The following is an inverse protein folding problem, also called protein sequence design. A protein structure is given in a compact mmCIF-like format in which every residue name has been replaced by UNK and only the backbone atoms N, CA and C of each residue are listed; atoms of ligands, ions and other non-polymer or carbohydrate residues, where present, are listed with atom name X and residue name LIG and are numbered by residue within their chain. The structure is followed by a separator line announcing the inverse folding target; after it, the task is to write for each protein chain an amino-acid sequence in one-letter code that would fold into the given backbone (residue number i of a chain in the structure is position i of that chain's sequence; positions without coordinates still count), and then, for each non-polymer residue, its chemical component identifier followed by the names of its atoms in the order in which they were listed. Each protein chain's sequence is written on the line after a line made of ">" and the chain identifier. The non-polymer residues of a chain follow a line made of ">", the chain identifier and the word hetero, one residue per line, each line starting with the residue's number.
data_IF_321318713381
#
_entry.id   IF_321318713381
#
_cell.length_a   1.000
_cell.length_b   1.000
_cell.length_c   1.000
_cell.angle_alpha   90.00
_cell.angle_beta   90.00
_cell.angle_gamma   90.00
#
_symmetry.space_group_name_H-M   'P 1'
#
loop_
_entity.id
_entity.type
_entity.pdbx_description
1 polymer ?
#
# COMPACT_ATOMS: atom_id res chain seq x y z
N UNK A 1 -12.37 -54.70 19.22
CA UNK A 1 -12.65 -53.67 18.20
C UNK A 1 -13.80 -54.38 17.13
N UNK A 2 -14.92 -53.34 16.78
CA UNK A 2 -15.98 -53.63 15.99
C UNK A 2 -15.40 -53.43 14.37
N UNK A 3 -15.43 -54.02 13.43
CA UNK A 3 -14.77 -53.45 11.75
C UNK A 3 -15.81 -53.22 11.13
N UNK A 4 -17.14 -53.57 11.72
CA UNK A 4 -18.37 -53.11 10.56
C UNK A 4 -19.02 -52.36 11.30
N UNK A 5 -19.30 -51.46 12.59
CA UNK A 5 -19.32 -50.83 13.07
C UNK A 5 -18.36 -49.20 12.61
N UNK A 6 -16.85 -49.96 12.55
CA UNK A 6 -16.28 -48.55 11.92
C UNK A 6 -16.32 -48.41 10.47
N UNK A 7 -16.95 -49.57 9.71
CA UNK A 7 -16.67 -49.45 8.23
C UNK A 7 -18.15 -48.35 8.17
N UNK A 8 -19.11 -48.75 9.04
CA UNK A 8 -20.19 -48.07 8.98
C UNK A 8 -19.87 -46.79 9.24
N UNK A 9 -19.30 -46.09 10.05
CA UNK A 9 -18.85 -44.71 10.29
C UNK A 9 -17.85 -44.10 9.09
N UNK A 10 -16.94 -44.64 8.86
CA UNK A 10 -16.34 -44.63 7.26
C UNK A 10 -17.21 -44.34 6.25
N UNK A 11 -18.65 -44.42 6.05
CA UNK A 11 -19.15 -45.00 4.63
C UNK A 11 -18.55 -46.06 4.12
N UNK A 12 -17.58 -46.99 4.25
CA UNK A 12 -16.95 -47.82 3.10
C UNK A 12 -17.86 -49.10 3.97
N UNK A 13 -17.47 -49.99 2.93
CA UNK A 13 -17.85 -51.69 3.08
C UNK A 13 -16.55 -51.86 4.24
N UNK A 14 -17.20 -53.53 5.05
CA UNK A 14 -16.35 -54.06 5.59
C UNK A 14 -14.82 -54.34 4.98
N UNK A 15 -15.17 -55.20 3.46
CA UNK A 15 -14.09 -55.39 2.50
C UNK A 15 -12.87 -54.29 2.83
N UNK A 16 -13.21 -53.60 2.00
CA UNK A 16 -12.83 -51.84 1.78
C UNK A 16 -12.00 -51.26 3.37
N UNK A 17 -12.54 -51.98 4.24
CA UNK A 17 -11.88 -51.34 5.16
C UNK A 17 -10.50 -52.12 5.43
N UNK A 18 -10.82 -53.40 5.31
CA UNK A 18 -9.61 -54.52 5.87
C UNK A 18 -8.43 -54.45 4.59
N UNK A 19 -8.91 -54.36 3.96
CA UNK A 19 -7.85 -53.82 2.22
C UNK A 19 -6.84 -52.47 3.13
N UNK A 20 -7.73 -51.34 3.22
CA UNK A 20 -7.10 -50.09 3.52
C UNK A 20 -6.15 -50.44 4.90
N UNK A 21 -6.56 -51.41 5.76
CA UNK A 21 -5.92 -51.27 6.98
C UNK A 21 -4.26 -52.53 6.65
N UNK A 22 -4.93 -53.52 5.58
CA UNK A 22 -3.70 -54.29 4.56
C UNK A 22 -2.69 -53.42 4.44
N UNK A 23 -2.85 -52.56 2.99
CA UNK A 23 -2.17 -51.68 2.80
C UNK A 23 -1.45 -50.65 3.73
N UNK A 24 -2.11 -50.18 4.82
CA UNK A 24 -1.34 -49.57 5.81
C UNK A 24 0.31 -50.22 6.48
N UNK A 25 -0.92 -51.95 6.66
CA UNK A 25 0.41 -52.84 7.84
C UNK A 25 1.75 -53.16 6.53
N UNK A 26 1.33 -53.23 5.88
CA UNK A 26 2.64 -53.47 4.29
C UNK A 26 3.13 -52.69 4.07
N UNK A 27 2.78 -50.83 4.28
CA UNK A 27 3.26 -49.53 4.01
C UNK A 27 4.23 -49.71 5.36
N UNK A 28 3.84 -49.67 5.97
CA UNK A 28 4.83 -49.51 8.12
C UNK A 28 5.68 -51.26 7.84
N UNK A 29 5.45 -52.19 7.09
CA UNK A 29 6.14 -53.55 7.42
C UNK A 29 5.56 -54.04 8.85
N UNK A 30 4.88 -53.88 9.03
CA UNK A 30 4.52 -54.82 10.47
C UNK A 30 2.65 -54.62 10.40
N UNK A 31 2.41 -55.53 11.62
CA UNK A 31 1.00 -55.45 11.51
C UNK A 31 0.46 -54.79 13.12
N UNK A 32 -0.35 -54.10 12.72
CA UNK A 32 -1.18 -53.21 13.22
C UNK A 32 -1.98 -53.61 14.01
N UNK A 33 -3.28 -54.90 13.80
CA UNK A 33 -4.11 -55.27 13.88
C UNK A 33 -3.82 -56.77 14.01
N UNK A 34 -4.39 -57.34 15.27
CA UNK A 34 -4.59 -58.92 15.71
C UNK A 34 -6.15 -59.55 16.12
N UNK A 35 -5.46 -60.83 15.51
CA UNK A 35 -6.83 -61.62 15.28
C UNK A 35 -6.94 -62.71 15.97
N UNK A 36 -7.76 -62.34 18.00
CA UNK A 36 -7.52 -63.59 18.80
C UNK A 36 -8.97 -63.98 19.06
N UNK A 37 -8.98 -64.97 18.79
CA UNK A 37 -10.11 -66.01 19.21
C UNK A 37 -12.05 -65.20 19.08
N UNK A 38 -11.69 -64.95 17.41
CA UNK A 38 -12.78 -64.38 16.88
C UNK A 38 -12.96 -62.64 17.00
N UNK A 39 -12.08 -62.09 18.39
CA UNK A 39 -12.27 -60.58 18.29
C UNK A 39 -11.01 -59.75 17.35
N UNK A 40 -11.27 -58.87 16.70
CA UNK A 40 -9.98 -58.44 16.78
C UNK A 40 -9.04 -56.86 17.67
N UNK A 41 -8.37 -56.49 17.92
CA UNK A 41 -7.29 -56.18 19.03
C UNK A 41 -6.30 -55.29 18.05
N UNK A 42 -5.78 -53.82 18.75
CA UNK A 42 -4.61 -53.33 18.60
C UNK A 42 -3.46 -54.30 18.66
N UNK A 43 -2.11 -54.88 17.95
CA UNK A 43 -0.94 -54.62 18.53
C UNK A 43 -0.20 -53.42 19.42
N UNK A 44 0.94 -53.86 19.83
CA UNK A 44 1.68 -53.27 20.18
C UNK A 44 2.21 -51.24 19.36
N UNK A 45 2.46 -52.39 18.13
CA UNK A 45 2.53 -51.25 17.13
C UNK A 45 1.66 -50.63 16.62
N UNK A 46 -0.05 -51.18 16.55
CA UNK A 46 -1.08 -50.58 16.01
C UNK A 46 -1.64 -49.63 17.18
N UNK A 47 -1.24 -49.91 18.86
CA UNK A 47 -1.58 -49.16 19.61
C UNK A 47 -0.59 -47.25 19.75
N UNK A 48 0.65 -47.65 19.28
CA UNK A 48 1.25 -46.94 18.69
C UNK A 48 0.97 -45.58 17.91
N UNK A 49 1.05 -46.44 16.73
CA UNK A 49 0.30 -45.71 15.66
C UNK A 49 -0.68 -44.83 15.66
N UNK A 50 -2.01 -45.39 16.58
CA UNK A 50 -3.15 -44.89 16.73
C UNK A 50 -2.70 -43.76 17.14
N UNK A 51 -2.11 -43.24 18.29
CA UNK A 51 -1.65 -42.53 18.88
C UNK A 51 -0.96 -41.19 18.32
N UNK A 52 -0.16 -41.80 16.97
CA UNK A 52 0.55 -40.76 15.81
C UNK A 52 -0.48 -40.46 15.01
N UNK A 53 -1.12 -41.11 14.61
CA UNK A 53 -2.13 -41.20 13.98
C UNK A 53 -3.28 -39.72 14.74
N UNK A 54 -3.70 -39.95 15.79
CA UNK A 54 -4.71 -38.86 16.26
C UNK A 54 -3.69 -37.77 16.34
N UNK A 55 -3.02 -37.75 17.01
CA UNK A 55 -2.36 -36.59 16.38
C UNK A 55 -1.69 -35.89 15.34
N UNK A 56 -1.54 -36.57 14.48
CA UNK A 56 -1.48 -36.00 12.53
C UNK A 56 -2.84 -35.16 12.69
N UNK A 57 -3.91 -36.65 13.04
CA UNK A 57 -5.23 -35.92 12.55
C UNK A 57 -5.03 -34.38 12.94
N UNK A 58 -5.41 -34.32 14.61
CA UNK A 58 -5.64 -33.13 15.13
C UNK A 58 -4.82 -31.99 14.54
N UNK A 59 -3.42 -32.26 13.96
CA UNK A 59 -3.15 -31.19 13.54
C UNK A 59 -3.06 -31.09 11.84
N UNK A 60 -3.66 -31.87 11.32
CA UNK A 60 -4.61 -31.41 10.17
C UNK A 60 -5.71 -30.70 10.27
N UNK A 61 -6.32 -31.17 10.88
CA UNK A 61 -7.40 -30.15 11.06
C UNK A 61 -7.52 -28.84 11.59
N UNK A 62 -7.04 -28.67 12.22
CA UNK A 62 -6.18 -27.33 12.74
C UNK A 62 -5.23 -26.60 11.47
N UNK A 63 -4.58 -27.03 11.20
CA UNK A 63 -4.52 -26.45 9.53
C UNK A 63 -5.45 -26.51 8.68
N UNK A 64 -6.28 -27.13 8.32
CA UNK A 64 -7.98 -26.97 7.44
C UNK A 64 -8.74 -25.76 8.27
N UNK A 65 -8.63 -26.10 9.27
CA UNK A 65 -9.16 -24.81 10.35
C UNK A 65 -8.58 -22.92 9.63
N UNK A 66 -7.42 -23.07 9.86
CA UNK A 66 -6.18 -21.85 9.75
C UNK A 66 -6.45 -21.56 8.38
N UNK A 67 -6.99 -22.52 7.29
CA UNK A 67 -6.72 -22.29 6.15
C UNK A 67 -8.38 -21.92 5.30
N UNK A 68 -9.49 -22.33 6.26
CA UNK A 68 -10.52 -22.09 5.55
C UNK A 68 -11.14 -20.85 6.30
N UNK A 69 -10.30 -20.38 7.51
CA UNK A 69 -10.54 -18.72 7.96
C UNK A 69 -9.90 -18.20 7.37
N UNK A 70 -8.07 -18.58 6.62
CA UNK A 70 -7.66 -17.14 6.12
C UNK A 70 -8.52 -16.89 5.09
N UNK A 71 -9.09 -17.19 4.10
CA UNK A 71 -10.23 -16.30 2.91
C UNK A 71 -10.73 -15.60 3.79
N UNK A 72 -11.27 -16.14 4.90
CA UNK A 72 -12.92 -15.22 5.80
C UNK A 72 -11.99 -13.50 6.16
N UNK A 73 -10.91 -13.80 6.80
CA UNK A 73 -10.27 -12.96 7.38
C UNK A 73 -9.10 -11.93 6.39
N UNK A 74 -8.75 -12.64 5.39
CA UNK A 74 -8.11 -11.63 4.71
C UNK A 74 -8.73 -10.41 3.65
N UNK A 75 -8.63 -9.38 4.43
CA UNK A 75 -8.84 -8.24 3.42
C UNK A 75 -7.80 -7.67 1.97
N UNK A 76 -8.23 -7.96 0.96
CA UNK A 76 -7.60 -7.09 -0.13
C UNK A 76 -8.03 -5.56 -0.30
N UNK A 77 -7.15 -4.79 -0.22
CA UNK A 77 -7.43 -3.21 -0.30
C UNK A 77 -6.31 -3.02 -1.31
N UNK A 78 -7.16 -2.22 -2.27
CA UNK A 78 -6.75 -1.60 -3.47
C UNK A 78 -6.24 -0.21 -2.81
N UNK A 79 -5.24 0.38 -3.46
CA UNK A 79 -5.04 2.00 -2.83
C UNK A 79 -4.04 2.21 -4.16
N UNK A 80 -4.64 3.44 -4.74
CA UNK A 80 -4.60 4.14 -6.12
C UNK A 80 -3.55 5.31 -5.35
N UNK A 81 -2.08 5.38 -5.50
CA UNK A 81 -1.14 5.73 -5.58
C UNK A 81 -0.12 6.18 -6.25
N UNK A 82 0.71 7.38 -6.26
CA UNK A 82 1.86 7.57 -6.55
C UNK A 82 3.21 6.77 -5.88
N UNK A 83 4.10 6.55 -6.40
CA UNK A 83 5.11 5.70 -5.44
C UNK A 83 6.12 6.90 -4.14
N UNK A 84 4.90 6.94 -3.07
CA UNK A 84 5.37 7.56 -1.81
C UNK A 84 6.20 6.68 -1.13
N UNK A 85 7.29 7.22 -0.63
CA UNK A 85 7.94 6.56 0.26
C UNK A 85 7.33 6.90 1.89
N UNK A 86 6.75 7.53 2.10
CA UNK A 86 5.90 7.56 3.30
C UNK A 86 4.73 7.04 3.56
N UNK A 87 3.96 6.44 2.45
CA UNK A 87 3.21 6.13 2.28
C UNK A 87 3.59 4.65 2.70
N UNK A 88 4.10 3.78 2.21
CA UNK A 88 4.42 2.53 2.55
C UNK A 88 5.19 2.55 4.08
N UNK A 89 5.49 3.38 4.54
CA UNK A 89 5.82 3.78 5.89
C UNK A 89 4.54 3.34 6.74
N UNK A 90 3.48 3.99 6.42
CA UNK A 90 2.53 4.30 7.27
C UNK A 90 2.04 3.11 6.67
N UNK A 91 1.74 2.40 5.97
CA UNK A 91 0.92 0.84 5.38
C UNK A 91 1.85 -0.16 6.14
N UNK A 92 3.34 -0.24 6.01
CA UNK A 92 3.78 -1.24 6.90
C UNK A 92 3.21 -1.17 8.34
N UNK A 93 3.46 0.16 8.74
CA UNK A 93 3.23 0.24 10.51
C UNK A 93 1.64 0.12 10.72
N UNK A 94 0.41 -0.06 9.55
CA UNK A 94 -0.45 -0.36 10.21
C UNK A 94 -1.04 -1.67 10.02
N UNK A 95 -0.28 -2.44 9.22
CA UNK A 95 -0.41 -3.85 8.82
C UNK A 95 0.41 -4.48 10.28
N UNK A 96 1.08 -4.28 11.00
CA UNK A 96 1.80 -4.43 11.63
C UNK A 96 1.25 -3.90 13.05
N UNK A 97 0.59 -3.20 13.25
CA UNK A 97 -0.26 -2.64 14.38
C UNK A 97 -1.51 -3.44 14.43
N UNK A 98 -2.16 -3.25 13.22
CA UNK A 98 -3.49 -4.55 13.33
C UNK A 98 -3.27 -6.44 13.47
N UNK A 99 -2.30 -6.77 13.04
CA UNK A 99 -1.36 -7.93 13.04
C UNK A 99 -0.93 -7.88 14.67
N UNK A 100 -0.59 -7.00 15.57
CA UNK A 100 -0.40 -7.07 16.72
C UNK A 100 -1.78 -6.92 17.79
N UNK A 101 -2.98 -6.34 17.18
CA UNK A 101 -3.69 -6.07 17.90
C UNK A 101 -4.79 -6.58 17.99
N UNK A 102 -5.25 -7.80 16.68
CA UNK A 102 -6.43 -8.06 15.86
C UNK A 102 -5.69 -9.30 14.71
N UNK A 103 -5.18 -10.55 15.85
CA UNK A 103 -4.56 -11.33 14.86
C UNK A 103 -5.38 -12.34 14.18
N UNK A 104 -6.59 -12.20 14.53
CA UNK A 104 -7.40 -12.98 13.66
C UNK A 104 -7.69 -12.00 12.10
N UNK A 105 -7.40 -10.98 12.20
CA UNK A 105 -7.35 -9.72 10.62
C UNK A 105 -6.40 -9.91 10.11
N UNK A 106 -6.24 -9.90 8.69
CA UNK A 106 -5.21 -9.98 7.64
C UNK A 106 -5.57 -9.19 6.54
N UNK A 107 -4.46 -7.98 6.04
CA UNK A 107 -4.55 -7.25 5.25
C UNK A 107 -3.56 -7.27 3.82
N UNK A 108 -4.12 -7.85 2.87
CA UNK A 108 -3.13 -7.73 1.57
C UNK A 108 -3.42 -6.26 0.90
N UNK A 109 -2.49 -5.51 1.02
CA UNK A 109 -2.32 -4.19 0.31
C UNK A 109 -1.30 -4.60 -1.39
N UNK A 110 -2.93 -3.79 -2.40
CA UNK A 110 -2.12 -3.79 -3.46
C UNK A 110 -2.46 -2.57 -3.78
N UNK A 111 -1.13 -1.89 -4.47
CA UNK A 111 -0.70 -0.67 -4.84
C UNK A 111 -1.03 -0.65 -6.67
N UNK A 112 -2.03 0.39 -6.58
CA UNK A 112 -2.43 0.52 -8.20
C UNK A 112 -1.66 2.06 -8.24
N UNK A 113 -0.29 1.53 -9.03
CA UNK A 113 0.36 2.83 -9.26
C UNK A 113 0.18 4.08 -10.45
N UNK A 114 -1.59 4.04 -9.94
CA UNK A 114 -2.40 5.45 -11.14
C UNK A 114 -1.25 6.89 -10.88
N UNK A 115 -1.87 7.65 -11.45
CA UNK A 115 -1.45 9.16 -11.56
C UNK A 115 -2.46 9.82 -10.08
N UNK A 116 -1.84 10.45 -9.33
CA UNK A 116 -2.94 11.00 -8.27
C UNK A 116 -3.93 11.52 -8.64
N UNK A 117 -5.09 11.08 -7.96
CA UNK A 117 -6.40 11.20 -8.12
C UNK A 117 -6.68 12.79 -7.84
N UNK A 118 -7.69 13.15 -8.68
CA UNK A 118 -8.28 14.83 -8.27
C UNK A 118 -9.44 14.44 -7.25
N UNK A 119 -10.38 14.96 -6.58
CA UNK A 119 -10.73 14.89 -5.87
C UNK A 119 -12.51 14.40 -6.43
N UNK A 120 -12.74 15.06 -7.97
CA UNK A 120 -13.37 14.92 -8.81
C UNK A 120 -13.49 13.31 -9.61
N UNK A 121 -12.55 13.08 -9.55
CA UNK A 121 -11.84 11.63 -10.26
C UNK A 121 -12.72 10.61 -8.84
N UNK A 122 -12.54 10.87 -8.00
CA UNK A 122 -13.51 10.03 -6.70
C UNK A 122 -14.58 9.33 -6.77
N UNK A 123 -15.54 10.22 -7.72
CA UNK A 123 -16.81 9.69 -8.09
C UNK A 123 -16.78 8.86 -8.60
N UNK A 124 -15.70 8.03 -9.64
CA UNK A 124 -15.45 6.84 -9.99
C UNK A 124 -14.39 6.10 -9.72
N UNK A 125 -13.89 6.09 -8.44
CA UNK A 125 -12.51 5.77 -8.11
C UNK A 125 -13.08 4.10 -7.54
N UNK A 126 -12.08 2.89 -8.45
CA UNK A 126 -12.51 1.91 -8.08
C UNK A 126 -11.49 1.68 -7.30
N UNK A 127 -10.53 1.63 -6.34
CA UNK A 127 -10.10 1.28 -5.58
C UNK A 127 -10.48 1.87 -3.90
N UNK A 128 -10.18 1.10 -2.85
CA UNK A 128 -10.88 1.06 -1.88
C UNK A 128 -10.18 2.00 -0.96
N UNK A 129 -8.91 3.05 -1.65
CA UNK A 129 -8.27 3.88 -0.81
C UNK A 129 -7.79 4.80 -2.04
N UNK A 130 -7.89 6.12 -1.47
CA UNK A 130 -7.18 7.02 -2.81
C UNK A 130 -6.15 7.88 -2.61
N UNK A 131 -5.08 8.09 -2.82
CA UNK A 131 -4.02 9.10 -2.31
C UNK A 131 -4.13 10.50 -2.74
N UNK A 132 -4.74 11.26 -2.64
CA UNK A 132 -4.88 12.67 -3.56
C UNK A 132 -3.90 13.35 -2.99
N UNK A 133 -3.23 14.38 -4.05
CA UNK A 133 -2.36 15.80 -3.84
C UNK A 133 -3.55 16.89 -4.11
N UNK A 134 -3.06 17.98 -2.45
CA UNK A 134 -3.66 19.04 -2.63
C UNK A 134 -2.54 20.20 -3.27
N UNK A 135 -1.96 20.87 -3.74
CA UNK A 135 -1.18 22.38 -3.53
C UNK A 135 -1.99 23.21 -2.48
N UNK A 136 -1.53 23.71 -1.74
CA UNK A 136 -1.31 24.96 -1.27
C UNK A 136 -0.58 25.72 -1.37
N UNK A 137 -0.92 26.77 -1.92
CA UNK A 137 0.19 28.36 -2.17
C UNK A 137 -0.02 29.49 -1.42
N UNK A 138 0.64 29.73 -0.41
CA UNK A 138 0.80 30.55 0.31
C UNK A 138 2.04 31.58 0.78
N UNK A 139 1.86 32.85 0.85
CA UNK A 139 2.97 33.64 1.68
C UNK A 139 3.07 33.09 2.95
N UNK A 140 1.90 32.25 3.67
CA UNK A 140 2.25 31.97 5.24
C UNK A 140 1.89 30.49 4.94
N UNK A 141 2.79 29.33 5.36
CA UNK A 141 2.51 27.86 5.61
C UNK A 141 1.65 27.52 6.33
N UNK A 142 0.98 28.41 7.31
CA UNK A 142 -0.68 28.08 8.03
C UNK A 142 -1.58 28.52 7.68
N UNK A 143 -1.61 29.04 5.88
CA UNK A 143 -3.05 29.23 5.99
C UNK A 143 -3.84 28.17 6.35
N UNK A 144 -5.51 28.50 6.44
CA UNK A 144 -6.69 27.72 6.58
C UNK A 144 -6.99 26.37 5.74
N UNK A 145 -6.67 25.38 6.09
CA UNK A 145 -7.21 24.53 5.14
C UNK A 145 -8.67 24.16 5.04
N UNK A 146 -9.23 23.69 3.19
CA UNK A 146 -10.59 23.73 3.34
C UNK A 146 -10.85 22.44 4.76
N UNK A 147 -12.28 22.40 4.27
CA UNK A 147 -12.81 21.12 5.18
C UNK A 147 -12.49 20.19 4.75
N UNK A 148 -11.93 18.96 5.17
CA UNK A 148 -11.51 17.43 5.20
C UNK A 148 -13.10 16.84 5.13
N UNK A 149 -13.37 16.31 3.83
CA UNK A 149 -14.59 15.31 3.72
C UNK A 149 -14.27 14.25 4.61
N UNK A 150 -15.12 13.63 5.75
CA UNK A 150 -15.70 12.81 6.73
C UNK A 150 -14.84 10.99 6.39
N UNK A 151 -14.45 10.88 5.54
CA UNK A 151 -14.05 9.51 4.89
C UNK A 151 -12.23 9.85 4.15
N UNK A 152 -12.02 11.07 5.04
CA UNK A 152 -11.00 11.14 4.41
C UNK A 152 -9.69 11.90 5.81
N UNK A 153 -8.32 11.92 5.44
CA UNK A 153 -7.74 12.44 6.36
C UNK A 153 -5.93 12.90 5.91
N UNK A 154 -5.42 13.96 6.31
CA UNK A 154 -4.14 14.30 5.92
C UNK A 154 -3.27 12.65 6.60
N UNK A 155 -2.42 12.51 5.02
CA UNK A 155 -0.95 11.40 5.43
C UNK A 155 0.08 12.02 5.89
N UNK A 156 0.05 13.00 5.01
CA UNK A 156 1.63 14.07 5.00
C UNK A 156 1.20 15.13 4.30
N UNK A 157 1.92 16.26 4.81
CA UNK A 157 2.22 17.40 4.37
C UNK A 157 3.10 17.57 4.10
N UNK A 158 3.88 17.97 3.03
CA UNK A 158 5.47 18.00 2.19
C UNK A 158 5.32 19.45 1.34
N UNK A 159 6.28 20.15 2.06
CA UNK A 159 7.06 21.39 0.70
C UNK A 159 7.65 20.60 -0.14
N UNK A 160 7.17 21.80 -1.11
CA UNK A 160 7.61 21.08 -2.36
C UNK A 160 8.72 22.54 -2.99
N UNK A 161 9.70 22.13 -3.02
CA UNK A 161 11.35 22.75 -3.31
C UNK A 161 11.08 23.17 -5.48
N UNK A 162 11.71 24.29 -5.77
CA UNK A 162 12.09 24.10 -7.22
C UNK A 162 13.61 23.24 -7.38
N UNK A 163 13.46 22.75 -8.42
CA UNK A 163 14.73 22.50 -9.16
C UNK A 163 14.83 23.23 -10.84
N UNK A 164 16.13 24.06 -10.29
CA UNK A 164 16.76 24.65 -11.65
C UNK A 164 18.24 24.27 -12.00
N UNK A 165 18.05 23.82 -13.29
CA UNK A 165 19.02 23.44 -13.89
C UNK A 165 20.23 24.49 -14.13
N UNK A 166 21.23 23.73 -14.05
CA UNK A 166 22.73 24.89 -14.44
C UNK A 166 22.80 25.61 -15.44
N UNK A 167 21.91 25.46 -16.38
CA UNK A 167 21.67 26.05 -18.11
C UNK A 167 20.76 27.75 -17.64
N UNK A 168 19.75 27.37 -15.98
CA UNK A 168 19.59 28.56 -15.72
C UNK A 168 19.93 29.58 -15.38
N UNK A 169 19.68 30.82 -15.70
CA UNK A 169 20.17 32.54 -14.92
C UNK A 169 19.85 32.26 -13.48
N UNK A 170 18.84 31.77 -12.95
CA UNK A 170 18.58 31.33 -11.51
C UNK A 170 19.67 30.80 -10.57
N UNK A 171 20.81 29.91 -11.24
CA UNK A 171 21.23 28.85 -11.46
C UNK A 171 22.19 29.43 -9.49
N UNK A 172 23.00 30.67 -10.16
CA UNK A 172 23.76 31.09 -8.72
C UNK A 172 22.70 32.04 -7.97
N UNK A 173 21.79 32.50 -7.99
CA UNK A 173 21.16 33.38 -7.44
C UNK A 173 20.99 33.00 -6.18
N UNK A 174 21.11 33.16 -4.84
CA UNK A 174 20.93 33.13 -3.60
C UNK A 174 19.83 33.38 -3.01
N UNK A 175 18.71 34.42 -3.49
CA UNK A 175 17.40 34.95 -3.38
C UNK A 175 17.03 34.68 -4.41
N UNK A 176 15.88 34.05 -4.53
CA UNK A 176 15.08 33.84 -5.56
C UNK A 176 13.46 34.28 -5.29
N UNK A 177 12.91 35.33 -6.01
CA UNK A 177 11.36 35.34 -5.36
C UNK A 177 10.47 34.90 -6.91
N UNK A 178 9.24 34.83 -6.94
CA UNK A 178 8.55 34.46 -7.82
C UNK A 178 8.48 35.02 -9.05
N UNK A 179 8.61 36.13 -9.03
CA UNK A 179 8.65 37.69 -10.44
C UNK A 179 10.39 37.18 -10.76
N UNK A 180 10.93 36.83 -10.31
CA UNK A 180 12.13 36.39 -10.87
C UNK A 180 12.51 35.14 -12.23
N UNK A 181 10.99 34.33 -11.96
CA UNK A 181 10.56 33.38 -12.58
C UNK A 181 10.20 34.04 -14.19
N UNK A 182 9.55 35.30 -14.24
CA UNK A 182 8.91 35.41 -15.28
C UNK A 182 9.66 35.08 -16.93
N UNK A 183 8.36 34.50 -17.55
CA UNK A 183 9.44 34.26 -18.78
C UNK A 183 9.99 32.32 -18.46
N UNK A 184 10.67 32.43 -17.63
CA UNK A 184 10.67 30.70 -17.32
C UNK A 184 10.20 29.50 -17.41
N UNK A 185 10.56 28.42 -18.11
CA UNK A 185 9.57 27.23 -18.94
C UNK A 185 9.99 26.27 -17.85
N UNK A 186 8.70 25.85 -17.09
CA UNK A 186 8.55 25.32 -16.11
C UNK A 186 8.62 23.32 -17.12
N UNK A 187 9.22 22.76 -15.90
CA UNK A 187 8.61 21.39 -16.47
C UNK A 187 7.79 20.62 -15.21
N UNK A 188 6.94 20.00 -15.69
CA UNK A 188 5.95 19.65 -14.96
C UNK A 188 6.09 17.68 -14.29
N UNK A 189 5.74 17.26 -12.99
CA UNK A 189 5.60 15.68 -12.85
C UNK A 189 4.90 15.10 -13.33
N UNK A 190 4.37 14.27 -13.86
CA UNK A 190 3.47 13.84 -14.47
C UNK A 190 2.11 14.03 -13.90
N UNK A 191 1.80 13.46 -12.59
CA UNK A 191 0.34 13.91 -11.68
C UNK A 191 0.36 15.49 -11.81
N UNK A 192 1.32 16.09 -11.96
CA UNK A 192 0.97 18.00 -11.81
C UNK A 192 0.59 18.09 -13.44
N UNK A 193 1.38 17.12 -14.48
CA UNK A 193 0.70 17.93 -15.68
C UNK A 193 -0.25 17.16 -16.10
N UNK A 194 -1.35 15.66 -15.98
CA UNK A 194 -2.37 15.32 -16.21
C UNK A 194 -3.16 16.00 -14.93
N UNK A 195 -3.63 17.02 -13.96
CA UNK A 195 -4.61 17.35 -13.41
C UNK A 195 -4.77 19.06 -13.10
N UNK A 196 -5.94 19.07 -13.01
CA UNK A 196 -6.31 20.61 -12.85
C UNK A 196 -4.77 21.84 -12.29
N UNK A 197 -4.08 21.03 -11.25
CA UNK A 197 -3.13 21.82 -10.81
C UNK A 197 -2.20 22.69 -11.95
N UNK A 198 -1.93 21.80 -12.86
CA UNK A 198 -1.35 22.93 -13.90
C UNK A 198 -1.62 24.73 -14.10
N UNK A 199 -3.17 24.53 -13.97
CA UNK A 199 -3.82 25.79 -14.04
C UNK A 199 -3.46 26.61 -13.33
N UNK A 200 -3.81 25.90 -11.71
CA UNK A 200 -3.62 26.68 -10.26
C UNK A 200 -2.03 27.05 -10.23
N UNK A 201 -0.96 26.23 -10.40
CA UNK A 201 0.49 26.83 -10.71
C UNK A 201 0.79 27.86 -11.40
N UNK A 202 0.14 27.62 -12.63
CA UNK A 202 0.14 29.08 -13.83
C UNK A 202 -0.25 30.77 -13.34
N UNK A 203 -1.73 30.56 -12.51
CA UNK A 203 -2.12 31.18 -11.58
C UNK A 203 -1.68 31.72 -10.64
N UNK A 204 -1.14 31.34 -9.64
CA UNK A 204 -0.25 31.29 -8.74
C UNK A 204 0.57 32.46 -8.72
N UNK A 205 1.60 31.84 -9.66
CA UNK A 205 2.84 32.69 -10.49
C UNK A 205 2.30 34.15 -11.20
N UNK A 206 1.32 34.05 -12.08
CA UNK A 206 0.56 35.32 -12.32
C UNK A 206 0.36 36.25 -11.44
N UNK A 207 -0.26 35.64 -10.09
CA UNK A 207 -0.47 36.40 -9.03
C UNK A 207 0.55 37.40 -8.60
N UNK A 208 1.91 36.87 -9.07
CA UNK A 208 2.94 37.48 -8.13
C UNK A 208 3.88 38.14 -9.33
N UNK A 209 2.79 38.59 -10.28
CA UNK A 209 3.58 39.16 -11.76
C UNK A 209 4.79 38.48 -12.20
N UNK A 210 4.50 37.11 -12.68
CA UNK A 210 5.23 36.07 -13.09
C UNK A 210 4.37 34.80 -14.31
N UNK A 211 5.06 35.15 -15.63
CA UNK A 211 4.87 34.48 -16.84
C UNK A 211 5.26 33.74 -17.04
N UNK A 212 4.75 32.07 -16.29
CA UNK A 212 5.75 30.91 -16.43
C UNK A 212 5.44 30.08 -17.70
N UNK A 213 6.24 29.52 -18.17
CA UNK A 213 5.68 28.70 -19.53
C UNK A 213 5.69 27.37 -19.10
N UNK A 214 4.71 26.64 -19.15
CA UNK A 214 4.96 25.45 -19.27
C UNK A 214 4.80 23.99 -20.22
N UNK A 215 5.89 23.42 -20.21
CA UNK A 215 5.94 22.08 -21.09
C UNK A 215 4.96 21.49 -21.95
N UNK A 216 4.72 21.68 -22.82
CA UNK A 216 3.89 21.26 -24.01
C UNK A 216 3.15 19.55 -24.28
N UNK A 217 4.41 18.95 -23.65
CA UNK A 217 4.69 17.52 -23.62
C UNK A 217 5.16 16.85 -22.13
N UNK A 218 4.39 16.04 -21.48
CA UNK A 218 4.31 14.79 -20.14
C UNK A 218 5.63 14.19 -20.47
N UNK A 219 6.34 13.93 -19.05
CA UNK A 219 7.26 12.55 -19.06
C UNK A 219 6.71 11.51 -18.72
N UNK A 220 6.72 10.38 -19.40
CA UNK A 220 6.25 8.94 -19.13
C UNK A 220 6.11 8.66 -17.66
N UNK A 221 7.24 8.92 -16.66
CA UNK A 221 7.00 8.80 -15.20
C UNK A 221 7.93 9.84 -14.45
N UNK A 222 7.88 9.56 -13.52
CA UNK A 222 8.82 10.39 -12.31
C UNK A 222 10.06 9.98 -12.43
N UNK A 223 10.62 9.07 -12.81
CA UNK A 223 11.80 8.59 -13.37
C UNK A 223 12.65 9.10 -13.83
N UNK A 224 11.56 9.00 -15.67
CA UNK A 224 11.99 9.81 -16.32
C UNK A 224 12.70 11.52 -15.97
N UNK A 225 10.93 12.06 -15.04
CA UNK A 225 11.41 13.53 -14.70
C UNK A 225 12.23 13.79 -13.67
N UNK A 226 12.69 12.90 -13.17
CA UNK A 226 13.87 13.08 -12.03
C UNK A 226 15.28 12.97 -12.35
N UNK A 227 15.61 12.11 -13.92
CA UNK A 227 16.89 11.94 -14.28
C UNK A 227 17.15 12.74 -15.62
N UNK A 228 16.09 13.61 -16.00
CA UNK A 228 16.49 14.51 -17.43
C UNK A 228 17.24 15.47 -16.66
N UNK A 229 17.86 15.55 -17.67
CA UNK A 229 19.00 17.11 -17.58
C UNK A 229 17.72 18.32 -18.12
N UNK A 230 17.59 19.31 -16.73
CA UNK A 230 16.93 20.55 -16.87
C UNK A 230 17.15 21.39 -17.48
N UNK A 231 18.73 21.29 -18.35
CA UNK A 231 19.14 22.79 -18.90
C UNK A 231 18.79 23.78 -18.11
N UNK A 232 18.33 25.03 -19.08
CA UNK A 232 17.51 25.97 -18.16
C UNK A 232 16.15 26.00 -18.16
N UNK A 233 15.36 25.03 -17.83
CA UNK A 233 14.17 24.35 -17.27
C UNK A 233 14.33 24.73 -16.02
N UNK A 234 12.95 24.75 -15.08
CA UNK A 234 12.94 24.99 -13.82
C UNK A 234 11.83 23.44 -13.71
N UNK A 235 11.96 22.89 -12.77
CA UNK A 235 10.94 21.44 -12.00
C UNK A 235 10.60 21.87 -10.83
N UNK A 236 9.70 20.75 -10.53
CA UNK A 236 9.15 21.33 -8.93
C UNK A 236 9.14 19.34 -8.30
N UNK A 237 9.48 19.52 -6.79
CA UNK A 237 9.93 18.49 -6.15
C UNK A 237 9.68 18.38 -4.60
N UNK A 238 8.85 17.31 -4.65
CA UNK A 238 8.38 16.65 -3.24
C UNK A 238 10.02 16.76 -2.17
N UNK A 239 9.60 17.16 -1.43
CA UNK A 239 10.66 16.99 -0.13
C UNK A 239 11.27 16.06 -0.14
N UNK A 240 10.30 14.87 0.09
CA UNK A 240 11.02 13.54 0.33
C UNK A 240 11.06 13.14 -0.69
N UNK A 241 11.05 12.92 -2.21
CA UNK A 241 11.59 12.34 -3.15
C UNK A 241 13.17 13.08 -3.44
N UNK A 242 13.29 14.11 -3.07
CA UNK A 242 14.50 14.62 -3.17
C UNK A 242 15.84 13.63 -2.35
N UNK A 243 16.14 13.13 -1.72
CA UNK A 243 16.85 12.11 -1.31
C UNK A 243 16.61 10.77 -2.14
N UNK A 244 15.51 10.24 -2.14
CA UNK A 244 15.41 9.00 -3.19
C UNK A 244 15.71 9.11 -4.66
N UNK A 245 15.91 9.88 -5.01
CA UNK A 245 16.01 9.60 -6.51
C UNK A 245 17.99 10.38 -6.89
N UNK A 246 18.47 10.59 -5.61
CA UNK A 246 19.51 11.47 -5.30
C UNK A 246 19.88 12.65 -6.07
N UNK A 247 19.06 13.64 -5.89
CA UNK A 247 18.64 14.71 -6.54
C UNK A 247 19.85 15.77 -5.68
N UNK A 248 19.74 15.82 -5.10
CA UNK A 248 20.86 16.17 -3.79
C UNK A 248 22.05 16.09 -4.13
N UNK A 249 22.57 15.07 -4.35
CA UNK A 249 23.67 14.38 -4.82
C UNK A 249 24.00 14.90 -7.02
N UNK A 250 23.00 15.54 -7.14
CA UNK A 250 23.64 16.06 -8.80
C UNK A 250 23.91 18.10 -8.67
N UNK A 251 24.87 17.42 -9.24
CA UNK A 251 25.35 19.13 -9.54
C UNK A 251 25.20 20.19 -10.73
N UNK A 252 24.45 19.35 -11.66
CA UNK A 252 23.90 19.71 -12.94
C UNK A 252 22.25 20.45 -12.62
N UNK A 253 21.73 20.63 -11.74
CA UNK A 253 21.05 21.46 -10.65
C UNK A 253 20.98 21.51 -9.52
N UNK A 254 19.69 22.39 -8.78
CA UNK A 254 20.23 22.55 -7.47
C UNK A 254 18.72 22.85 -6.92
N UNK A 255 18.51 22.58 -5.82
CA UNK A 255 16.96 22.99 -4.88
C UNK A 255 17.16 24.04 -4.26
N UNK A 256 15.91 24.78 -4.56
CA UNK A 256 15.73 26.15 -3.83
C UNK A 256 13.93 26.68 -3.47
N UNK A 257 13.94 27.20 -2.45
CA UNK A 257 12.95 27.64 -2.24
C UNK A 257 13.06 28.75 -2.45
N UNK A 258 11.65 29.67 -2.84
CA UNK A 258 10.95 30.84 -2.88
C UNK A 258 11.20 31.85 -1.41
N UNK A 259 11.58 32.98 -1.61
CA UNK A 259 11.21 33.81 -0.92
C UNK A 259 10.17 34.57 -0.23
N UNK A 260 9.19 34.96 -1.17
CA UNK A 260 7.92 34.77 -1.21
C UNK A 260 6.62 34.37 -1.28
N UNK A 261 7.15 32.96 -1.91
CA UNK A 261 6.12 32.09 -2.42
C UNK A 261 6.17 30.20 -1.34
N UNK A 262 5.25 30.07 -1.19
CA UNK A 262 5.65 29.11 -0.68
C UNK A 262 4.94 27.67 -1.10
N UNK A 263 5.39 26.55 -1.87
CA UNK A 263 4.92 25.18 -2.34
C UNK A 263 4.42 24.58 -0.91
N UNK A 264 3.05 23.96 -0.33
CA UNK A 264 3.04 22.66 0.19
C UNK A 264 1.82 22.01 -0.45
N UNK A 265 2.14 21.13 -0.52
CA UNK A 265 1.40 19.62 -0.93
C UNK A 265 0.77 18.78 0.30
N UNK A 266 -0.27 19.06 0.95
CA UNK A 266 -1.15 18.32 1.72
C UNK A 266 -1.58 16.42 0.84
N UNK A 267 -1.27 15.93 1.21
CA UNK A 267 -1.49 14.27 1.02
C UNK A 267 -3.01 13.82 1.33
N UNK A 268 -3.98 13.85 1.15
CA UNK A 268 -5.35 12.92 1.75
C UNK A 268 -5.05 11.56 1.12
N UNK A 269 -5.54 10.74 2.52
CA UNK A 269 -5.87 9.16 2.13
C UNK A 269 -7.29 9.04 1.87
N UNK A 270 -8.18 9.47 0.50
CA UNK A 270 -9.61 9.40 0.41
C UNK A 270 -10.17 7.62 0.36
N UNK A 271 -11.13 7.59 1.64
CA UNK A 271 -11.58 6.37 1.59
C UNK A 271 -12.94 6.11 0.99
N UNK A 272 -13.42 4.83 -0.47
CA UNK A 272 -14.12 4.57 -0.74
C UNK A 272 -15.32 4.27 0.05
N UNK A 273 -16.65 5.27 -0.07
CA UNK A 273 -17.53 5.42 1.11
C UNK A 273 -18.02 4.02 1.52
N UNK A 274 -18.32 3.20 0.19
CA UNK A 274 -18.91 1.72 0.66
C UNK A 274 -17.70 0.51 1.50
N UNK A 275 -16.39 0.75 1.67
CA UNK A 275 -15.16 0.31 2.15
C UNK A 275 -15.57 0.73 3.19
N UNK A 276 -15.17 2.15 3.59
CA UNK A 276 -15.40 2.73 5.15
C UNK A 276 -16.40 2.12 5.87
N UNK A 277 -17.71 1.59 5.19
CA UNK A 277 -18.47 1.17 5.71
C UNK A 277 -18.58 0.00 6.53
N UNK A 278 -17.47 -1.04 5.82
CA UNK A 278 -16.86 -2.35 6.47
C UNK A 278 -16.24 -2.16 7.94
N UNK A 279 -16.21 -2.98 8.61
CA UNK A 279 -15.76 -3.15 9.66
C UNK A 279 -14.28 -3.19 9.35
N UNK A 280 -13.57 -4.18 8.56
CA UNK A 280 -12.07 -4.08 8.16
C UNK A 280 -11.94 -2.54 7.19
N UNK A 281 -12.54 -1.87 6.50
CA UNK A 281 -12.35 -0.23 6.32
C UNK A 281 -12.13 0.68 7.51
N UNK A 282 -12.85 0.49 8.11
CA UNK A 282 -12.89 1.48 9.53
C UNK A 282 -11.86 1.10 10.38
N UNK A 283 -11.12 -0.25 10.70
CA UNK A 283 -10.46 -0.53 11.69
C UNK A 283 -9.20 0.03 10.65
N UNK A 284 -8.88 0.00 9.44
CA UNK A 284 -7.96 0.07 8.54
C UNK A 284 -7.79 1.92 8.62
N UNK A 285 -8.99 2.70 8.21
CA UNK A 285 -8.90 4.01 8.53
C UNK A 285 -8.85 4.83 9.73
N UNK A 286 -9.44 4.38 10.95
CA UNK A 286 -8.76 4.80 11.96
C UNK A 286 -7.46 4.56 12.52
N UNK A 287 -7.25 3.42 12.18
CA UNK A 287 -5.26 2.58 12.50
C UNK A 287 -4.05 3.30 11.63
N UNK A 288 -4.40 4.44 10.32
CA UNK A 288 -3.64 5.09 9.08
C UNK A 288 -3.67 6.30 9.89
N UNK A 289 -4.99 7.14 10.00
CA UNK A 289 -5.17 8.21 10.80
C UNK A 289 -4.64 8.43 12.11
N UNK A 290 -4.34 7.14 12.92
CA UNK A 290 -3.99 7.26 14.04
C UNK A 290 -2.52 7.36 14.38
N UNK A 291 -1.56 6.75 13.05
CA UNK A 291 -0.47 6.71 12.49
C UNK A 291 -0.25 7.94 12.07
N UNK A 292 -0.32 8.46 10.96
CA UNK A 292 -0.33 9.53 10.57
C UNK A 292 -0.62 11.20 11.48
N UNK A 293 -0.83 10.55 12.79
CA UNK A 293 -0.87 11.96 13.86
C UNK A 293 0.54 11.40 14.74
N UNK A 294 0.99 10.86 14.70
CA UNK A 294 1.99 10.56 15.15
C UNK A 294 3.64 10.57 14.63
N UNK A 295 3.51 11.33 13.74
CA UNK A 295 4.59 11.56 12.94
C UNK A 295 5.42 12.80 14.07
#
# INVERSE_FOLDING_TARGET
>A
MNFSAAAKQLFITRPTLNEHIAELESELGCALVEKSKGKAALTPAGKRFVKAAETFLASWAQTVDEYQHLEENLCTVTISSTNLPWLEVILHRARRHIAENYPQKSFEIVTDNGTLATLDALKGARNDITIVGRKRFSEQPNSPRESIPDNAFIVSTEPMYLLIGEGSQLFEQEHICAHDLDGASFMLPPDIYQSYLRDEVQKEFLLKDAHIQLQTEPFEDHFEYFANDAGDAIGVVPATLVPRFGINLRTDCRIVELDDLSFITDFYAVFREGFLATENGRLLFDTMRYLATKR
#
